data_IF_520226022904
#
_entry.id   IF_520226022904
#
_cell.length_a   1.000
_cell.length_b   1.000
_cell.length_c   1.000
_cell.angle_alpha   90.00
_cell.angle_beta   90.00
_cell.angle_gamma   90.00
#
_symmetry.space_group_name_H-M   'P 1'
#
loop_
_entity.id
_entity.type
_entity.pdbx_description
1 polymer ?
#
# COMPACT_ATOMS: atom_id res chain seq x y z
N UNK A 1 -18.83 -3.74 -8.64
CA UNK A 1 -17.48 -3.64 -8.82
C UNK A 1 -16.59 -3.79 -7.73
N UNK A 2 -15.58 -4.54 -7.63
CA UNK A 2 -14.91 -4.22 -6.62
C UNK A 2 -13.80 -4.42 -7.34
N UNK A 3 -12.44 -3.69 -6.84
CA UNK A 3 -11.22 -3.74 -6.73
C UNK A 3 -9.93 -4.23 -5.51
N UNK A 4 -9.02 -5.25 -5.98
CA UNK A 4 -8.31 -5.76 -4.66
C UNK A 4 -6.65 -5.65 -5.12
N UNK A 5 -6.19 -5.32 -4.17
CA UNK A 5 -4.47 -5.53 -4.51
C UNK A 5 -3.78 -6.92 -3.84
N UNK A 6 -3.33 -7.84 -4.28
CA UNK A 6 -3.08 -9.55 -4.13
C UNK A 6 -1.62 -9.09 -4.13
N UNK A 7 -1.03 -9.71 -3.32
CA UNK A 7 0.57 -9.81 -3.11
C UNK A 7 1.07 -11.26 -3.98
N UNK A 8 0.47 -11.84 -4.95
CA UNK A 8 0.80 -12.45 -5.80
C UNK A 8 -0.06 -12.66 -7.13
N UNK A 9 0.54 -12.87 -8.42
CA UNK A 9 -0.37 -13.00 -9.77
C UNK A 9 -1.35 -14.10 -9.77
N UNK A 10 -0.78 -15.23 -8.97
CA UNK A 10 -2.58 -16.16 -8.94
C UNK A 10 -2.18 -16.76 -7.32
N UNK A 11 -3.33 -16.75 -6.86
CA UNK A 11 -3.40 -17.19 -5.52
C UNK A 11 -3.14 -16.18 -4.35
N UNK A 12 -2.39 -16.29 -2.93
CA UNK A 12 -1.95 -15.20 -2.07
C UNK A 12 -3.05 -14.27 -1.71
N UNK A 13 -2.55 -13.74 -0.60
CA UNK A 13 -3.61 -12.81 0.15
C UNK A 13 -3.69 -11.55 -0.62
N UNK A 14 -5.14 -11.18 0.15
CA UNK A 14 -5.72 -10.14 0.17
C UNK A 14 -5.10 -8.75 1.07
N UNK A 15 -4.46 -7.91 0.03
CA UNK A 15 -3.48 -6.52 0.73
C UNK A 15 -4.35 -5.50 1.22
N UNK A 16 -5.37 -5.39 0.07
CA UNK A 16 -6.57 -4.33 0.14
C UNK A 16 -7.55 -4.85 -0.58
N UNK A 17 -8.76 -4.14 -0.44
CA UNK A 17 -9.78 -3.93 -1.08
C UNK A 17 -10.70 -2.91 -1.41
N UNK A 18 -11.38 -2.35 -2.46
CA UNK A 18 -12.59 -1.24 -2.28
C UNK A 18 -13.83 -1.63 -3.14
N UNK A 19 -15.12 -1.49 -2.43
CA UNK A 19 -16.10 -1.69 -3.23
C UNK A 19 -16.77 -0.52 -3.33
N UNK A 20 -17.27 -0.72 -4.57
CA UNK A 20 -17.80 0.44 -5.76
C UNK A 20 -19.44 -0.04 -6.14
N UNK A 21 -20.02 0.10 -5.10
CA UNK A 21 -21.41 -0.48 -5.50
C UNK A 21 -22.67 0.33 -4.86
N UNK A 22 -23.95 0.26 -5.29
CA UNK A 22 -24.82 1.59 -5.03
C UNK A 22 -25.02 2.62 -3.85
N UNK A 23 -24.61 1.87 -3.09
CA UNK A 23 -24.70 2.62 -1.41
C UNK A 23 -23.55 3.55 -1.57
N UNK A 24 -22.48 3.27 -2.05
CA UNK A 24 -21.11 4.11 -1.96
C UNK A 24 -21.13 4.99 -3.18
N UNK A 25 -20.33 4.10 -4.58
CA UNK A 25 -20.67 4.91 -5.93
C UNK A 25 -20.40 3.91 -7.08
N UNK A 26 -20.97 3.89 -7.63
CA UNK A 26 -21.76 3.20 -8.99
C UNK A 26 -19.86 3.72 -9.97
N UNK A 27 -19.34 2.76 -10.17
CA UNK A 27 -18.53 3.20 -11.63
C UNK A 27 -19.02 3.36 -12.86
N UNK A 28 -18.58 4.45 -13.47
CA UNK A 28 -19.56 4.17 -14.75
C UNK A 28 -19.05 4.24 -15.92
N UNK A 29 -19.39 3.10 -16.69
CA UNK A 29 -18.64 3.17 -17.72
C UNK A 29 -19.17 3.63 -19.09
N UNK A 30 -18.20 4.39 -20.01
CA UNK A 30 -18.74 4.82 -21.46
C UNK A 30 -17.79 4.43 -22.59
N UNK A 31 -18.66 3.38 -23.56
CA UNK A 31 -18.00 2.81 -24.49
C UNK A 31 -17.24 1.53 -23.82
N UNK A 32 -17.38 0.69 -22.98
CA UNK A 32 -16.39 -0.28 -22.74
C UNK A 32 -15.40 0.35 -21.42
N UNK A 33 -14.32 2.05 -21.64
CA UNK A 33 -13.77 2.15 -21.02
C UNK A 33 -14.55 2.91 -19.46
N UNK A 34 -13.35 2.46 -18.46
CA UNK A 34 -14.16 3.00 -16.86
C UNK A 34 -12.44 3.88 -16.41
N UNK A 35 -13.09 4.73 -15.90
CA UNK A 35 -11.61 5.45 -14.67
C UNK A 35 -11.97 5.46 -13.87
N UNK A 36 -11.00 4.98 -12.32
CA UNK A 36 -11.00 4.99 -11.04
C UNK A 36 -10.07 5.39 -10.43
N UNK A 37 -10.51 6.20 -9.45
CA UNK A 37 -9.39 6.66 -8.57
C UNK A 37 -9.06 5.83 -7.66
N UNK A 38 -8.35 4.86 -7.23
CA UNK A 38 -8.60 3.94 -6.15
C UNK A 38 -7.92 4.19 -4.63
N UNK A 39 -8.38 3.89 -3.86
CA UNK A 39 -8.28 4.67 -2.50
C UNK A 39 -9.28 5.91 -1.84
N UNK A 40 -10.29 5.77 -2.94
CA UNK A 40 -11.50 7.01 -2.47
C UNK A 40 -12.55 6.75 -1.58
N UNK A 41 -12.73 5.16 -1.75
CA UNK A 41 -13.97 4.90 0.00
C UNK A 41 -12.48 3.91 0.56
N UNK A 42 -11.77 3.42 0.11
CA UNK A 42 -10.55 2.70 1.28
C UNK A 42 -9.42 3.13 1.24
N UNK A 43 -8.93 4.04 2.09
CA UNK A 43 -7.57 4.47 1.98
C UNK A 43 -6.51 3.68 1.64
N UNK A 44 -5.63 4.06 0.72
CA UNK A 44 -4.02 3.17 0.41
C UNK A 44 -2.95 3.36 1.39
N UNK A 45 -3.46 4.15 2.59
CA UNK A 45 -2.33 4.46 3.26
C UNK A 45 -1.44 3.47 4.45
N UNK A 46 -2.09 2.35 4.31
CA UNK A 46 -1.74 1.32 4.70
C UNK A 46 -1.53 0.06 4.15
N UNK A 47 -0.88 0.17 2.86
CA UNK A 47 -0.70 -0.65 1.75
C UNK A 47 1.14 -0.66 1.89
N UNK A 48 1.73 -1.63 1.80
CA UNK A 48 2.70 -2.03 1.90
C UNK A 48 3.13 -1.80 0.62
N UNK A 49 3.41 -0.68 -0.44
CA UNK A 49 4.13 -0.62 -1.47
C UNK A 49 5.13 -1.32 -2.26
N UNK A 50 6.15 -1.54 -1.10
CA UNK A 50 7.59 -1.94 -1.33
C UNK A 50 7.69 -3.49 -1.35
N UNK A 51 6.71 -4.00 -2.60
CA UNK A 51 6.93 -6.05 -2.79
C UNK A 51 5.99 -5.52 -3.95
N UNK A 52 6.11 -6.83 -4.83
CA UNK A 52 5.11 -7.15 -5.33
C UNK A 52 3.79 -7.34 -5.14
N UNK A 53 2.92 -6.19 -6.35
CA UNK A 53 1.60 -6.08 -6.15
C UNK A 53 0.67 -6.25 -7.17
N UNK A 54 -0.49 -6.77 -7.37
CA UNK A 54 -1.03 -7.04 -8.08
C UNK A 54 -2.76 -6.54 -8.18
N UNK A 55 -3.09 -5.84 -9.42
CA UNK A 55 -4.85 -5.69 -9.32
C UNK A 55 -5.46 -6.60 -9.84
N UNK A 56 -6.40 -6.98 -9.12
CA UNK A 56 -7.39 -7.99 -9.36
C UNK A 56 -8.89 -6.99 -9.16
N UNK A 57 -9.55 -7.05 -10.34
CA UNK A 57 -11.03 -6.21 -10.81
C UNK A 57 -12.19 -7.87 -10.52
N UNK A 58 -13.02 -7.44 -9.74
CA UNK A 58 -14.03 -8.17 -9.27
C UNK A 58 -15.68 -7.52 -10.21
N UNK A 59 -16.49 -8.40 -11.03
CA UNK A 59 -17.34 -7.82 -11.35
C UNK A 59 -18.85 -8.83 -10.96
N UNK A 60 -19.78 -7.81 -10.11
CA UNK A 60 -20.64 -8.24 -10.17
C UNK A 60 -21.85 -7.55 -10.84
N UNK A 61 -22.41 -8.26 -12.27
CA UNK A 61 -23.37 -8.02 -13.19
C UNK A 61 -24.86 -8.04 -12.28
N UNK A 62 -24.96 -9.06 -11.34
CA UNK A 62 -26.55 -8.91 -10.56
C UNK A 62 -26.72 -8.10 -9.68
N UNK A 63 -25.79 -7.65 -8.97
CA UNK A 63 -25.72 -6.31 -7.95
C UNK A 63 -26.01 -7.39 -6.79
N UNK A 64 -26.07 -8.34 -6.54
CA UNK A 64 -26.26 -8.78 -5.45
C UNK A 64 -25.29 -9.52 -4.37
N UNK A 65 -24.02 -8.85 -4.48
CA UNK A 65 -23.18 -8.67 -3.57
C UNK A 65 -22.18 -10.25 -3.42
N UNK A 66 -22.28 -10.82 -4.66
CA UNK A 66 -21.74 -11.85 -5.49
C UNK A 66 -20.78 -11.28 -6.31
N UNK A 67 -20.06 -12.12 -6.43
CA UNK A 67 -18.55 -11.60 -7.32
C UNK A 67 -18.36 -12.90 -8.79
N UNK A 68 -19.38 -12.31 -9.89
CA UNK A 68 -19.40 -14.20 -10.35
C UNK A 68 -18.32 -13.64 -11.58
N UNK A 69 -17.84 -12.93 -12.22
CA UNK A 69 -16.72 -12.78 -13.04
C UNK A 69 -15.09 -11.60 -11.79
N UNK A 70 -13.87 -12.69 -12.34
CA UNK A 70 -12.73 -12.01 -11.45
C UNK A 70 -11.86 -12.04 -13.10
N UNK A 71 -11.62 -10.92 -13.27
CA UNK A 71 -10.41 -10.71 -14.36
C UNK A 71 -9.47 -11.08 -14.20
N UNK A 72 -8.88 -12.02 -14.57
CA UNK A 72 -7.65 -12.84 -15.13
C UNK A 72 -6.90 -13.03 -16.08
N UNK A 73 -5.60 -13.27 -16.39
CA UNK A 73 -4.44 -12.51 -14.95
C UNK A 73 -4.71 -11.01 -14.43
N UNK A 74 -4.29 -11.24 -13.17
CA UNK A 74 -4.00 -10.07 -12.65
C UNK A 74 -3.19 -9.08 -13.28
N UNK A 75 -3.21 -7.60 -13.10
CA UNK A 75 -2.08 -6.82 -13.68
C UNK A 75 -1.24 -6.25 -12.99
N UNK A 76 0.09 -6.45 -12.53
CA UNK A 76 0.80 -6.43 -11.60
C UNK A 76 1.36 -4.71 -11.73
N UNK A 77 1.20 -4.24 -10.23
CA UNK A 77 1.65 -2.51 -10.11
C UNK A 77 2.80 -2.70 -10.98
N UNK A 78 3.65 -1.79 -11.96
CA UNK A 78 4.35 -1.34 -12.07
C UNK A 78 5.50 -0.67 -10.98
N UNK A 79 6.64 -0.07 -11.07
CA UNK A 79 8.08 0.38 -10.86
C UNK A 79 7.31 1.56 -9.70
N UNK A 80 6.10 2.34 -10.25
CA UNK A 80 6.02 3.76 -9.85
C UNK A 80 5.33 3.53 -8.23
N UNK A 81 4.64 2.60 -7.76
CA UNK A 81 3.96 2.22 -6.67
C UNK A 81 5.20 1.98 -5.45
N UNK A 82 6.40 1.47 -6.18
CA UNK A 82 7.72 1.37 -5.05
C UNK A 82 8.21 2.72 -5.07
N UNK A 83 7.97 3.56 -6.03
CA UNK A 83 8.69 4.82 -5.55
C UNK A 83 8.52 5.69 -4.50
N UNK A 84 6.90 5.49 -4.12
CA UNK A 84 6.25 6.05 -3.07
C UNK A 84 6.83 5.80 -1.48
N UNK A 85 7.55 4.53 -1.15
CA UNK A 85 8.38 4.05 -0.01
C UNK A 85 9.57 4.25 -0.42
N UNK A 86 10.24 4.66 -1.38
CA UNK A 86 11.51 4.99 -1.69
C UNK A 86 12.15 5.97 -0.78
N UNK A 87 11.11 7.09 -0.29
CA UNK A 87 11.65 7.99 0.61
C UNK A 87 11.65 8.03 1.91
N UNK A 88 11.65 6.47 2.58
CA UNK A 88 11.28 5.78 3.74
C UNK A 88 12.90 4.90 4.02
N UNK A 89 13.38 5.14 5.18
CA UNK A 89 14.12 3.84 5.75
C UNK A 89 13.16 3.19 6.53
N UNK A 90 13.24 1.94 6.19
CA UNK A 90 12.35 0.37 6.96
C UNK A 90 10.73 1.54 7.68
N UNK A 91 10.30 1.90 6.78
CA UNK A 91 8.87 2.91 6.79
C UNK A 91 9.00 4.42 7.67
N UNK A 92 10.24 4.22 7.92
CA UNK A 92 10.29 6.09 8.62
C UNK A 92 10.34 7.02 7.49
N UNK A 93 10.41 8.17 7.93
CA UNK A 93 10.86 9.06 6.84
C UNK A 93 12.03 10.05 7.84
N UNK A 94 12.11 11.21 7.55
CA UNK A 94 13.47 12.12 7.56
C UNK A 94 12.71 12.78 8.75
N UNK A 95 11.84 12.97 8.69
CA UNK A 95 10.96 13.78 9.93
C UNK A 95 10.66 13.27 11.01
N UNK A 96 10.79 12.05 10.61
CA UNK A 96 10.41 10.86 12.14
C UNK A 96 10.97 9.60 11.93
N UNK A 97 12.51 9.89 12.22
CA UNK A 97 13.39 8.91 12.06
C UNK A 97 13.01 7.89 13.07
N UNK A 98 13.14 6.87 13.09
CA UNK A 98 13.32 5.48 13.97
C UNK A 98 14.16 5.35 14.39
N UNK A 99 13.93 4.79 15.76
CA UNK A 99 15.09 4.87 16.77
C UNK A 99 16.25 4.46 16.06
N UNK A 100 17.67 4.99 16.49
CA UNK A 100 18.92 4.24 15.38
C UNK A 100 19.00 3.10 16.68
N UNK A 101 19.32 1.94 16.49
CA UNK A 101 20.15 0.36 16.85
C UNK A 101 18.75 -0.11 17.65
N UNK A 102 17.45 0.23 17.22
CA UNK A 102 16.46 -0.48 17.97
C UNK A 102 16.02 -2.05 17.96
N UNK A 103 16.94 -2.46 16.91
CA UNK A 103 16.14 -4.30 16.31
C UNK A 103 17.70 -5.01 16.34
N UNK A 104 18.30 -4.84 16.98
CA UNK A 104 19.94 -5.24 17.13
C UNK A 104 21.27 -4.38 17.27
N UNK A 105 21.50 -3.22 18.04
CA UNK A 105 22.03 -2.59 17.65
C UNK A 105 24.00 -3.10 17.46
N UNK A 106 24.16 -2.66 16.48
CA UNK A 106 25.50 -2.65 15.67
C UNK A 106 26.06 -1.48 17.05
N UNK A 107 27.52 -1.93 17.53
CA UNK A 107 28.62 -1.11 17.91
C UNK A 107 28.79 0.32 17.05
N UNK A 108 27.93 1.50 17.02
CA UNK A 108 28.31 2.38 16.28
C UNK A 108 29.07 3.57 16.70
N UNK A 109 30.28 3.74 15.93
CA UNK A 109 31.13 4.78 16.34
C UNK A 109 30.83 5.85 15.97
N UNK A 110 30.29 7.10 16.43
CA UNK A 110 29.94 8.75 16.29
C UNK A 110 31.30 9.41 16.31
N UNK A 111 31.73 9.58 15.16
CA UNK A 111 33.44 10.73 15.13
C UNK A 111 33.21 11.92 15.81
N UNK A 112 31.45 12.53 15.71
CA UNK A 112 30.82 13.61 16.30
C UNK A 112 29.24 13.02 16.84
N UNK A 113 29.28 13.77 17.77
CA UNK A 113 27.97 14.03 18.59
C UNK A 113 27.41 15.21 19.01
N UNK A 114 26.70 16.05 18.68
CA UNK A 114 26.05 17.12 19.42
C UNK A 114 24.55 16.92 19.99
N UNK A 115 24.81 17.25 21.24
CA UNK A 115 23.63 17.06 21.94
C UNK A 115 23.31 18.57 22.28
N UNK A 116 21.73 18.90 21.92
CA UNK A 116 21.27 20.39 21.81
C UNK A 116 20.30 20.52 23.76
N UNK A 117 19.76 19.39 23.81
CA UNK A 117 18.91 19.37 25.26
C UNK A 117 19.20 18.64 26.50
N UNK A 118 19.23 18.92 27.56
CA UNK A 118 19.73 17.86 28.85
C UNK A 118 19.41 16.41 28.48
N UNK A 119 20.68 16.08 28.37
CA UNK A 119 20.30 14.61 28.50
C UNK A 119 21.96 13.93 29.04
N UNK A 120 21.26 12.78 30.00
CA UNK A 120 22.02 12.29 31.30
C UNK A 120 23.05 11.20 29.87
N UNK A 121 24.25 11.37 29.74
CA UNK A 121 25.00 10.79 29.36
C UNK A 121 25.83 9.84 30.06
N UNK A 122 25.19 8.45 30.16
CA UNK A 122 26.09 7.26 31.11
C UNK A 122 27.15 7.02 30.39
N UNK A 123 28.38 7.34 30.88
CA UNK A 123 29.17 5.99 30.73
C UNK A 123 29.05 4.78 30.78
#
# INVERSE_FOLDING_TARGET
>A
MKFRLMDAETGGNEVWSEEWKASTEMVTTTKGLFSVMLGKHNPLSNVNFFQPLYLEIQYDPGCDGTYEEVFSPRKPLGAVSASFEAKKLLGYDWASPGIIGATNPNEAYFTRLTVSATSTLST
#
